data_IF_398653013482
#
_entry.id   IF_398653013482
#
_cell.length_a   1.000
_cell.length_b   1.000
_cell.length_c   1.000
_cell.angle_alpha   90.00
_cell.angle_beta   90.00
_cell.angle_gamma   90.00
#
_symmetry.space_group_name_H-M   'P 1'
#
loop_
_entity.id
_entity.type
_entity.pdbx_description
1 polymer ?
#
# COMPACT_ATOMS: atom_id res chain seq x y z
N UNK A 1 -23.96 -14.09 16.78
CA UNK A 1 -23.68 -12.63 16.37
C UNK A 1 -23.62 -12.76 14.77
N UNK A 2 -23.81 -11.88 13.95
CA UNK A 2 -23.71 -11.54 12.38
C UNK A 2 -23.11 -10.31 11.96
N UNK A 3 -22.42 -10.95 10.98
CA UNK A 3 -21.21 -9.72 10.90
C UNK A 3 -21.39 -9.13 9.43
N UNK A 4 -21.87 -8.06 8.81
CA UNK A 4 -21.13 -7.37 7.56
C UNK A 4 -19.89 -6.72 7.47
N UNK A 5 -18.92 -7.70 6.74
CA UNK A 5 -17.81 -7.17 6.27
C UNK A 5 -18.00 -6.04 5.33
N UNK A 6 -17.30 -4.47 5.49
CA UNK A 6 -17.41 -3.47 4.57
C UNK A 6 -16.18 -3.01 4.16
N UNK A 7 -15.50 -4.44 3.50
CA UNK A 7 -14.14 -4.01 3.02
C UNK A 7 -14.02 -4.15 1.23
N UNK A 8 -12.68 -3.50 0.81
CA UNK A 8 -12.14 -4.20 -0.91
C UNK A 8 -12.60 -5.73 -1.01
N UNK A 9 -12.84 -5.92 -2.16
CA UNK A 9 -13.28 -7.46 -2.19
C UNK A 9 -12.12 -8.70 -1.54
N UNK A 10 -11.29 -8.17 -2.29
CA UNK A 10 -10.08 -9.42 -2.16
C UNK A 10 -10.00 -9.36 -0.38
N UNK A 11 -9.60 -8.37 0.37
CA UNK A 11 -9.09 -8.04 2.05
C UNK A 11 -10.20 -8.23 2.35
N UNK A 12 -11.71 -7.75 2.32
CA UNK A 12 -12.95 -8.59 2.90
C UNK A 12 -13.57 -9.74 2.81
N UNK A 13 -13.22 -10.68 1.63
CA UNK A 13 -13.64 -12.06 1.73
C UNK A 13 -12.15 -12.96 2.83
N UNK A 14 -11.51 -12.46 2.14
CA UNK A 14 -10.20 -12.70 2.87
C UNK A 14 -10.38 -12.97 4.86
N UNK A 15 -10.85 -11.46 5.20
CA UNK A 15 -11.58 -11.57 6.43
C UNK A 15 -12.56 -12.28 6.93
N UNK A 16 -13.82 -12.46 6.18
CA UNK A 16 -15.16 -13.50 6.33
C UNK A 16 -14.56 -14.68 5.81
N UNK A 17 -13.67 -15.39 5.17
CA UNK A 17 -13.11 -16.51 5.47
C UNK A 17 -12.91 -17.01 6.96
N UNK A 18 -11.55 -16.13 7.62
CA UNK A 18 -11.48 -16.02 8.79
C UNK A 18 -12.23 -16.27 10.15
N UNK A 19 -13.51 -15.54 9.87
CA UNK A 19 -14.46 -14.68 10.63
C UNK A 19 -15.26 -16.07 10.57
N UNK A 20 -15.54 -17.09 9.70
CA UNK A 20 -16.57 -18.02 9.50
C UNK A 20 -15.63 -19.22 9.97
N UNK A 21 -13.99 -19.16 9.68
CA UNK A 21 -13.42 -20.40 10.45
C UNK A 21 -13.20 -19.95 11.92
N UNK A 22 -13.58 -19.68 12.83
CA UNK A 22 -13.87 -18.82 14.29
C UNK A 22 -15.37 -19.53 14.43
N UNK A 23 -16.39 -19.44 13.96
CA UNK A 23 -17.80 -19.77 13.78
C UNK A 23 -18.61 -18.52 13.80
N UNK A 24 -18.21 -17.66 13.09
CA UNK A 24 -18.87 -16.34 13.60
C UNK A 24 -19.69 -15.91 11.95
N UNK A 25 -20.83 -16.43 11.74
CA UNK A 25 -21.78 -15.65 10.33
C UNK A 25 -21.25 -14.77 9.89
N UNK A 26 -20.60 -14.37 8.48
CA UNK A 26 -20.42 -13.54 8.32
C UNK A 26 -20.16 -13.29 6.55
N UNK A 27 -20.19 -11.89 5.84
CA UNK A 27 -20.57 -11.86 4.62
C UNK A 27 -19.84 -10.23 3.92
N UNK A 28 -19.24 -10.71 3.47
CA UNK A 28 -18.62 -9.38 2.69
C UNK A 28 -19.42 -8.43 1.23
N UNK A 29 -19.38 -7.11 1.66
CA UNK A 29 -20.05 -6.34 0.79
C UNK A 29 -19.00 -5.04 0.62
N UNK A 30 -18.86 -4.70 -0.53
CA UNK A 30 -17.14 -3.92 -1.08
C UNK A 30 -18.19 -2.82 -1.58
N UNK A 31 -18.12 -1.63 -1.30
CA UNK A 31 -18.53 -0.30 -1.48
C UNK A 31 -17.21 0.49 -2.82
N UNK A 32 -16.44 -0.15 -2.94
CA UNK A 32 -15.09 0.55 -3.79
C UNK A 32 -13.92 -0.43 -4.21
N UNK A 33 -13.43 -0.38 -5.12
CA UNK A 33 -12.18 -0.85 -5.87
C UNK A 33 -11.44 -0.07 -5.55
N UNK A 34 -9.87 -1.00 -6.03
CA UNK A 34 -9.19 0.43 -6.06
C UNK A 34 -8.28 0.07 -7.60
N UNK A 35 -8.04 1.21 -8.30
CA UNK A 35 -7.86 1.56 -9.76
C UNK A 35 -6.65 2.26 -9.81
N UNK A 36 -5.46 1.91 -10.63
CA UNK A 36 -4.67 3.75 -10.82
C UNK A 36 -5.31 5.21 -11.00
N UNK A 37 -4.95 5.83 -10.75
CA UNK A 37 -5.37 7.33 -10.81
C UNK A 37 -5.29 7.33 -12.29
N UNK A 38 -6.45 8.14 -12.99
CA UNK A 38 -6.69 8.49 -14.10
C UNK A 38 -6.76 10.18 -14.07
N UNK A 39 -6.23 11.44 -12.95
CA UNK A 39 -6.32 12.35 -12.47
C UNK A 39 -5.15 12.98 -13.28
N UNK A 40 -5.06 14.15 -13.82
CA UNK A 40 -4.01 15.08 -14.31
C UNK A 40 -2.84 15.36 -13.00
N UNK A 41 -3.23 14.69 -12.09
CA UNK A 41 -1.87 14.85 -10.80
C UNK A 41 -2.02 13.37 -10.71
N UNK A 42 -1.06 13.13 -11.71
CA UNK A 42 -0.33 11.10 -11.16
C UNK A 42 0.90 11.23 -11.52
N UNK A 43 1.08 10.51 -11.62
CA UNK A 43 2.81 9.67 -10.86
C UNK A 43 3.28 9.78 -12.50
N UNK A 44 2.69 9.53 -13.53
CA UNK A 44 3.11 9.38 -15.00
C UNK A 44 4.02 11.00 -15.15
N UNK A 45 2.80 11.52 -15.00
CA UNK A 45 3.22 13.46 -15.27
C UNK A 45 4.21 13.72 -14.01
N UNK A 46 4.25 13.17 -13.09
CA UNK A 46 5.16 13.48 -11.60
C UNK A 46 6.51 12.39 -11.65
N UNK A 47 6.60 11.88 -12.52
CA UNK A 47 8.08 11.32 -12.56
C UNK A 47 9.26 10.99 -12.51
N UNK A 48 9.50 12.72 -13.26
CA UNK A 48 10.82 13.45 -12.58
C UNK A 48 10.82 13.93 -10.91
N UNK A 49 9.65 14.15 -10.53
CA UNK A 49 9.90 15.05 -9.53
C UNK A 49 10.01 13.43 -8.54
N UNK A 50 9.50 12.43 -8.75
CA UNK A 50 9.55 11.00 -7.45
C UNK A 50 11.36 11.10 -7.52
N UNK A 51 11.87 10.78 -8.39
CA UNK A 51 13.22 10.62 -8.88
C UNK A 51 14.31 11.93 -7.59
N UNK A 52 13.89 13.52 -7.80
CA UNK A 52 14.35 14.21 -7.57
C UNK A 52 14.10 14.49 -6.15
N UNK A 53 12.74 13.64 -5.53
CA UNK A 53 12.97 13.93 -3.96
C UNK A 53 13.78 12.96 -2.89
N UNK A 54 14.03 13.77 -2.37
CA UNK A 54 14.78 13.81 -1.15
C UNK A 54 13.82 12.54 0.03
N UNK A 55 13.01 12.47 -0.01
CA UNK A 55 11.66 11.99 1.04
C UNK A 55 10.54 11.58 -0.09
N UNK A 56 10.13 10.18 0.47
CA UNK A 56 8.82 9.80 -0.05
C UNK A 56 8.11 9.32 0.76
N UNK A 57 6.81 9.66 1.06
CA UNK A 57 5.95 9.49 2.34
C UNK A 57 4.88 8.41 1.44
N UNK A 58 4.31 7.49 2.16
CA UNK A 58 3.54 6.18 1.24
C UNK A 58 2.71 5.96 2.42
N UNK A 59 1.06 6.38 2.38
CA UNK A 59 0.69 6.43 3.19
C UNK A 59 -0.59 5.26 2.98
N UNK A 60 -0.68 4.29 2.08
CA UNK A 60 -1.17 2.72 2.30
C UNK A 60 -0.67 1.97 1.09
N UNK A 61 -0.79 0.45 1.71
CA UNK A 61 -0.11 -0.77 0.79
C UNK A 61 -0.71 0.10 -0.37
N UNK A 62 -1.97 0.35 -1.12
CA UNK A 62 -2.19 0.58 -2.18
C UNK A 62 -1.43 1.63 -3.18
N UNK A 63 -1.03 2.92 -2.56
CA UNK A 63 -0.09 3.68 -3.18
C UNK A 63 1.24 2.91 -3.23
N UNK A 64 1.55 2.03 -2.64
CA UNK A 64 2.67 0.97 -2.61
C UNK A 64 2.57 0.55 -4.15
N UNK A 65 1.45 -0.57 -4.18
CA UNK A 65 1.15 -1.26 -4.94
C UNK A 65 1.20 -0.98 -6.59
N UNK A 66 0.59 0.38 -6.84
CA UNK A 66 0.15 0.93 -7.82
C UNK A 66 1.47 2.05 -8.63
N UNK A 67 2.33 2.51 -7.49
CA UNK A 67 3.42 2.87 -7.84
C UNK A 67 4.58 2.01 -8.68
N UNK A 68 4.66 1.05 -7.91
CA UNK A 68 5.12 -0.62 -8.16
C UNK A 68 4.74 -1.13 -9.66
N UNK A 69 3.64 -1.13 -9.71
CA UNK A 69 3.00 -1.63 -11.43
C UNK A 69 3.60 -0.55 -12.15
N UNK A 70 3.34 0.48 -12.15
CA UNK A 70 3.65 1.63 -12.61
C UNK A 70 5.03 1.82 -13.31
N UNK A 71 6.06 1.68 -12.13
CA UNK A 71 7.50 1.76 -12.16
C UNK A 71 7.89 0.46 -12.99
N UNK A 72 7.20 -0.95 -12.89
CA UNK A 72 7.42 -2.29 -13.77
C UNK A 72 7.05 -2.07 -15.05
N UNK A 73 5.68 -1.12 -15.25
CA UNK A 73 5.31 -1.22 -16.36
C UNK A 73 6.59 -0.81 -17.66
N UNK A 74 7.12 0.38 -16.65
CA UNK A 74 7.85 1.60 -17.61
C UNK A 74 9.10 1.06 -17.41
N UNK A 75 9.42 -0.09 -17.09
CA UNK A 75 11.08 -0.94 -16.75
C UNK A 75 11.95 0.32 -15.91
N UNK A 76 11.27 0.97 -15.07
CA UNK A 76 11.52 2.34 -13.92
C UNK A 76 12.00 1.20 -12.50
N UNK A 77 12.73 1.74 -11.75
CA UNK A 77 12.86 1.12 -10.57
C UNK A 77 12.56 2.30 -9.38
N UNK A 78 12.65 1.56 -8.22
CA UNK A 78 12.17 2.34 -6.83
C UNK A 78 13.62 3.39 -7.02
N UNK A 79 13.43 4.88 -6.48
CA UNK A 79 14.28 5.87 -6.15
C UNK A 79 15.30 5.43 -5.21
N UNK A 80 16.96 5.09 -5.29
CA UNK A 80 17.51 4.60 -4.26
C UNK A 80 18.27 5.55 -3.16
N UNK A 81 18.59 6.23 -3.32
CA UNK A 81 18.96 7.73 -2.91
C UNK A 81 18.00 8.31 -2.09
N UNK A 82 16.77 7.71 -1.70
CA UNK A 82 15.60 8.73 -1.25
C UNK A 82 15.49 8.16 0.27
N UNK A 83 14.98 8.94 0.97
CA UNK A 83 14.16 8.60 2.74
C UNK A 83 12.53 7.99 2.51
N UNK A 84 12.20 6.85 2.18
CA UNK A 84 11.16 6.70 2.44
C UNK A 84 10.47 6.15 4.19
N UNK A 85 8.85 7.00 4.55
CA UNK A 85 8.34 6.75 5.27
C UNK A 85 6.74 6.36 4.80
N UNK A 86 6.47 5.32 5.90
CA UNK A 86 5.14 4.97 5.70
C UNK A 86 4.41 5.37 7.00
N UNK A 87 3.23 5.11 6.87
CA UNK A 87 2.25 5.74 7.81
C UNK A 87 1.87 4.42 8.67
N UNK A 88 2.34 3.03 8.45
CA UNK A 88 2.15 2.22 9.31
C UNK A 88 2.91 0.96 8.90
N UNK A 89 3.55 -0.17 10.02
CA UNK A 89 3.93 -1.41 9.95
C UNK A 89 3.77 -2.20 9.26
N UNK A 90 2.12 -1.98 8.64
CA UNK A 90 1.84 -3.21 7.49
C UNK A 90 2.14 -2.55 6.08
N UNK A 91 2.26 -1.33 5.44
CA UNK A 91 3.04 -0.57 4.43
C UNK A 91 4.07 -0.72 4.83
N UNK A 92 4.99 -0.22 5.43
CA UNK A 92 5.99 -0.32 6.05
C UNK A 92 6.49 -2.43 4.96
N UNK A 93 6.16 -3.18 5.76
CA UNK A 93 6.58 -4.60 5.39
C UNK A 93 6.06 -4.74 4.32
N UNK A 94 5.04 -4.36 3.31
CA UNK A 94 4.14 -4.40 1.74
C UNK A 94 5.64 -3.75 0.91
N UNK A 95 6.40 -2.54 1.34
CA UNK A 95 7.04 -1.67 0.54
C UNK A 95 8.58 -2.47 0.73
N UNK A 96 8.74 -3.11 1.67
CA UNK A 96 10.08 -3.64 1.60
C UNK A 96 10.41 -4.80 0.50
N UNK A 97 9.05 -5.40 0.43
CA UNK A 97 9.03 -6.64 -0.73
C UNK A 97 9.63 -5.94 -2.04
N UNK A 98 9.42 -4.97 -2.40
CA UNK A 98 10.01 -3.99 -3.81
C UNK A 98 11.41 -3.57 -3.09
N UNK A 99 11.61 -2.75 -2.46
CA UNK A 99 13.14 -2.08 -2.07
C UNK A 99 14.06 -2.84 -1.61
N UNK A 100 14.02 -3.66 -0.23
CA UNK A 100 14.56 -4.33 0.00
C UNK A 100 15.99 -3.35 1.43
N UNK A 101 15.20 -2.79 1.32
CA UNK A 101 16.06 -2.00 2.68
C UNK A 101 15.51 -1.75 3.78
N UNK A 102 16.27 -1.32 4.76
CA UNK A 102 16.20 -1.14 6.16
C UNK A 102 14.81 -0.98 6.86
N UNK A 103 14.11 -1.53 7.86
CA UNK A 103 13.12 -0.46 8.55
C UNK A 103 13.37 -0.60 9.88
N UNK A 104 12.73 1.11 10.29
CA UNK A 104 13.01 1.44 11.22
C UNK A 104 11.41 1.50 11.70
N UNK A 105 11.09 1.18 12.90
CA UNK A 105 9.79 1.44 13.54
C UNK A 105 10.02 2.72 14.73
N UNK A 106 9.37 3.96 14.49
CA UNK A 106 8.82 4.93 15.55
C UNK A 106 7.80 4.26 16.60
N UNK A 107 7.96 4.31 17.45
CA UNK A 107 6.88 3.83 18.67
C UNK A 107 5.81 4.95 18.19
N UNK A 108 5.78 6.26 17.28
CA UNK A 108 4.55 6.33 16.82
C UNK A 108 4.95 6.28 15.28
N UNK A 109 3.66 6.01 14.88
CA UNK A 109 2.93 4.98 13.95
C UNK A 109 3.76 4.83 12.36
N UNK A 110 4.60 6.01 12.19
CA UNK A 110 5.27 5.86 11.20
C UNK A 110 6.31 5.12 11.20
N UNK A 111 6.85 4.47 10.12
CA UNK A 111 7.64 3.67 9.91
C UNK A 111 8.89 3.76 8.80
N UNK A 112 9.97 4.19 9.15
CA UNK A 112 11.50 4.63 8.65
C UNK A 112 11.84 3.47 7.47
N UNK A 113 12.80 3.56 6.43
CA UNK A 113 13.33 3.27 5.27
C UNK A 113 14.54 3.10 5.52
N UNK A 114 15.63 3.13 5.18
CA UNK A 114 17.06 3.75 4.99
C UNK A 114 17.73 2.64 4.40
#
# INVERSE_FOLDING_TARGET
MKILVIKPVVSGKKLVKKLKKIGINSWNFSFFDFFPSNSSINLSNKINELYKSNIIVLFSKQSVYYTNLYLNTNNLKWPDSVKYFTIGKSTALFLYKYIKKKFFFLYTKIAKVC
#
